data_IF_352513641470
#
_entry.id   IF_352513641470
#
_cell.length_a   1.000
_cell.length_b   1.000
_cell.length_c   1.000
_cell.angle_alpha   90.00
_cell.angle_beta   90.00
_cell.angle_gamma   90.00
#
_symmetry.space_group_name_H-M   'P 1'
#
loop_
_entity.id
_entity.type
_entity.pdbx_description
1 polymer ?
#
# COMPACT_ATOMS: atom_id res chain seq x y z
N UNK A 1 53.97 -26.31 -49.75
CA UNK A 1 53.19 -27.55 -49.03
C UNK A 1 52.81 -27.09 -47.91
N UNK A 2 50.94 -26.84 -47.75
CA UNK A 2 49.98 -26.77 -46.56
C UNK A 2 50.13 -27.23 -45.77
N UNK A 3 50.21 -26.38 -44.55
CA UNK A 3 49.10 -26.87 -42.87
C UNK A 3 47.92 -26.03 -43.04
N UNK A 4 47.16 -26.24 -43.27
CA UNK A 4 45.71 -25.52 -42.88
C UNK A 4 45.48 -26.32 -40.89
N UNK A 5 45.57 -25.58 -40.40
CA UNK A 5 45.36 -26.41 -39.11
C UNK A 5 43.71 -25.68 -38.73
N UNK A 6 43.09 -26.67 -38.41
CA UNK A 6 41.64 -26.84 -38.06
C UNK A 6 41.33 -26.15 -36.56
N UNK A 7 40.92 -24.81 -36.42
CA UNK A 7 40.82 -24.44 -34.91
C UNK A 7 39.12 -24.13 -35.23
N UNK A 8 37.83 -24.89 -35.19
CA UNK A 8 36.61 -24.71 -35.05
C UNK A 8 35.94 -25.69 -33.83
N UNK A 9 35.54 -25.12 -32.74
CA UNK A 9 34.74 -26.52 -32.28
C UNK A 9 34.86 -26.00 -30.93
N UNK A 10 34.34 -25.19 -29.91
CA UNK A 10 34.41 -25.13 -28.14
C UNK A 10 33.66 -23.80 -27.84
N UNK A 11 32.64 -23.39 -28.34
CA UNK A 11 31.89 -22.40 -27.80
C UNK A 11 30.64 -22.74 -28.49
N UNK A 12 29.60 -23.81 -27.43
CA UNK A 12 28.03 -23.85 -27.88
C UNK A 12 27.74 -24.56 -26.91
N UNK A 13 28.58 -25.20 -25.82
CA UNK A 13 27.99 -25.57 -24.86
C UNK A 13 27.81 -25.06 -23.07
N UNK A 14 27.60 -23.90 -23.15
CA UNK A 14 27.32 -23.23 -22.39
C UNK A 14 26.04 -22.81 -21.63
N UNK A 15 25.48 -21.84 -23.17
CA UNK A 15 23.85 -21.12 -23.14
C UNK A 15 22.87 -22.63 -23.02
N UNK A 16 22.64 -23.32 -23.06
CA UNK A 16 21.81 -24.62 -22.96
C UNK A 16 21.41 -25.03 -21.34
N UNK A 17 23.01 -24.93 -20.73
CA UNK A 17 22.78 -25.06 -19.21
C UNK A 17 21.61 -24.02 -18.45
N UNK A 18 22.25 -22.80 -18.87
CA UNK A 18 21.62 -21.74 -18.28
C UNK A 18 20.25 -21.48 -18.14
N UNK A 19 19.56 -21.62 -19.30
CA UNK A 19 18.41 -21.89 -19.77
C UNK A 19 18.06 -22.60 -19.40
N UNK A 20 17.91 -24.26 -19.31
CA UNK A 20 17.25 -25.26 -18.45
C UNK A 20 17.00 -24.93 -16.58
N UNK A 21 18.91 -24.81 -16.47
CA UNK A 21 18.33 -23.90 -14.78
C UNK A 21 17.24 -22.82 -14.59
N UNK A 22 17.18 -21.89 -15.28
CA UNK A 22 16.03 -20.94 -15.01
C UNK A 22 14.44 -21.09 -15.26
N UNK A 23 14.51 -22.44 -16.63
CA UNK A 23 13.33 -23.01 -16.93
C UNK A 23 13.07 -24.15 -15.54
N UNK A 24 13.95 -24.46 -14.88
CA UNK A 24 14.15 -25.64 -13.44
C UNK A 24 13.40 -24.58 -12.31
N UNK A 25 13.97 -23.47 -11.82
CA UNK A 25 13.60 -22.52 -10.87
C UNK A 25 12.20 -21.92 -11.37
N UNK A 26 11.78 -21.30 -12.83
CA UNK A 26 10.81 -20.96 -12.91
C UNK A 26 9.37 -22.02 -12.47
N UNK A 27 9.29 -23.28 -13.15
CA UNK A 27 9.08 -24.28 -12.37
C UNK A 27 8.90 -24.92 -11.00
N UNK A 28 10.25 -24.47 -10.19
CA UNK A 28 9.97 -24.70 -8.87
C UNK A 28 8.75 -23.30 -8.27
N UNK A 29 9.08 -22.27 -8.77
CA UNK A 29 8.51 -21.07 -8.71
C UNK A 29 6.74 -21.35 -8.61
N UNK A 30 6.38 -21.58 -9.67
CA UNK A 30 4.93 -21.26 -10.45
C UNK A 30 4.33 -22.79 -9.28
N UNK A 31 4.94 -23.77 -9.02
CA UNK A 31 4.65 -24.83 -8.30
C UNK A 31 4.40 -24.23 -6.91
N UNK A 32 5.50 -22.94 -6.44
CA UNK A 32 5.39 -22.88 -4.65
C UNK A 32 4.21 -21.92 -5.11
N UNK A 33 3.85 -20.90 -5.97
CA UNK A 33 2.86 -19.61 -6.31
C UNK A 33 1.17 -20.69 -6.16
N UNK A 34 0.95 -21.80 -6.75
CA UNK A 34 -0.21 -22.77 -7.24
C UNK A 34 -0.12 -23.21 -5.19
N UNK A 35 0.64 -23.59 -4.84
CA UNK A 35 0.66 -24.12 -3.64
C UNK A 35 0.17 -22.67 -2.57
N UNK A 36 0.95 -22.52 -2.70
CA UNK A 36 0.06 -20.74 -2.04
C UNK A 36 -1.00 -20.55 -1.94
N UNK A 37 -1.83 -20.20 -3.24
CA UNK A 37 -2.47 -19.94 -4.21
C UNK A 37 -4.04 -20.68 -3.59
N UNK A 38 -3.50 -22.52 -3.59
CA UNK A 38 -4.54 -22.82 -3.02
C UNK A 38 -4.61 -23.25 -1.40
N UNK A 39 -3.71 -22.83 -0.80
CA UNK A 39 -3.46 -22.92 0.62
C UNK A 39 -4.49 -21.52 1.21
N UNK A 40 -4.18 -20.55 0.35
CA UNK A 40 -4.74 -19.28 0.72
C UNK A 40 -6.28 -19.59 0.48
N UNK A 41 -6.64 -20.33 -0.95
CA UNK A 41 -8.37 -20.85 -1.31
C UNK A 41 -8.80 -21.34 -0.41
N UNK A 42 -7.88 -22.38 0.54
CA UNK A 42 -8.67 -23.15 2.22
C UNK A 42 -8.77 -22.10 2.94
N UNK A 43 -7.84 -20.89 2.82
CA UNK A 43 -8.27 -20.56 4.81
C UNK A 43 -9.63 -19.40 4.01
N UNK A 44 -9.55 -18.83 2.68
CA UNK A 44 -10.83 -18.25 2.56
C UNK A 44 -12.19 -18.67 2.74
N UNK A 45 -12.22 -19.91 2.41
CA UNK A 45 -13.43 -20.70 2.66
C UNK A 45 -13.32 -21.66 3.94
N UNK A 46 -12.63 -21.61 4.57
CA UNK A 46 -12.87 -21.89 6.20
C UNK A 46 -13.59 -20.17 7.04
N UNK A 47 -12.87 -19.42 6.28
CA UNK A 47 -13.29 -17.83 7.17
C UNK A 47 -14.65 -17.80 7.04
N UNK A 48 -14.89 -18.16 5.55
CA UNK A 48 -16.14 -18.01 5.40
C UNK A 48 -17.48 -18.70 6.11
N UNK A 49 -16.71 -19.83 5.78
CA UNK A 49 -17.46 -20.49 6.86
C UNK A 49 -17.80 -19.88 7.93
N UNK A 50 -16.78 -19.61 8.90
CA UNK A 50 -16.82 -19.20 10.24
C UNK A 50 -17.56 -17.95 10.26
N UNK A 51 -17.55 -17.47 9.65
CA UNK A 51 -18.48 -15.94 9.31
C UNK A 51 -19.89 -16.48 9.11
N UNK A 52 -20.33 -17.63 8.20
CA UNK A 52 -21.55 -18.03 8.24
C UNK A 52 -21.82 -18.29 9.35
N UNK A 53 -21.23 -18.71 10.07
CA UNK A 53 -21.45 -19.81 11.35
C UNK A 53 -21.77 -18.60 12.09
N UNK A 54 -21.10 -17.29 12.32
CA UNK A 54 -20.76 -16.70 13.06
C UNK A 54 -22.15 -15.65 12.95
N UNK A 55 -22.88 -14.97 12.10
CA UNK A 55 -23.78 -14.93 11.64
C UNK A 55 -24.99 -15.92 11.79
N UNK A 56 -24.95 -17.30 11.96
CA UNK A 56 -26.18 -17.56 12.12
C UNK A 56 -26.85 -17.86 13.50
N UNK A 57 -25.78 -16.85 14.55
CA UNK A 57 -25.72 -17.25 15.92
C UNK A 57 -26.48 -15.49 16.46
N UNK A 58 -26.64 -14.62 15.48
CA UNK A 58 -26.80 -12.89 15.51
C UNK A 58 -27.85 -12.93 14.89
N UNK A 59 -29.23 -11.82 15.56
CA UNK A 59 -30.56 -11.64 14.30
C UNK A 59 -30.35 -11.36 13.09
N UNK A 60 -31.54 -11.94 12.52
CA UNK A 60 -31.39 -12.07 11.40
C UNK A 60 -31.08 -10.62 10.49
N UNK A 61 -31.80 -9.50 10.80
CA UNK A 61 -31.94 -8.33 10.38
C UNK A 61 -30.47 -7.58 10.21
N UNK A 62 -30.11 -8.05 11.36
CA UNK A 62 -28.42 -7.26 11.83
C UNK A 62 -27.70 -7.96 10.99
N UNK A 63 -28.01 -8.94 10.89
CA UNK A 63 -26.49 -10.26 9.67
C UNK A 63 -26.78 -9.46 8.33
N UNK A 64 -28.20 -9.32 7.59
CA UNK A 64 -28.77 -8.65 6.42
C UNK A 64 -27.98 -7.72 6.34
N UNK A 65 -28.05 -6.51 7.27
CA UNK A 65 -27.74 -5.09 7.55
C UNK A 65 -26.06 -5.30 7.17
N UNK A 66 -25.71 -5.72 8.02
CA UNK A 66 -24.20 -6.22 7.85
C UNK A 66 -23.44 -6.68 6.42
N UNK A 67 -24.34 -6.94 6.09
CA UNK A 67 -23.63 -7.65 4.67
C UNK A 67 -23.93 -7.00 3.85
N UNK A 68 -25.42 -6.26 3.54
CA UNK A 68 -25.42 -4.96 2.48
C UNK A 68 -24.73 -3.94 3.22
N UNK A 69 -24.09 -3.60 4.35
CA UNK A 69 -23.02 -2.06 4.77
C UNK A 69 -22.08 -2.18 4.20
N UNK A 70 -21.72 -1.33 3.16
CA UNK A 70 -20.49 -1.28 2.98
C UNK A 70 -19.32 -1.26 3.48
N UNK A 71 -18.11 -2.13 3.19
CA UNK A 71 -16.67 -2.50 4.25
C UNK A 71 -15.48 -1.34 3.07
N UNK A 72 -14.59 -0.69 3.55
CA UNK A 72 -13.50 -0.35 3.30
C UNK A 72 -12.90 -1.47 2.87
N UNK A 73 -12.58 -2.07 1.61
CA UNK A 73 -11.76 -3.02 1.27
C UNK A 73 -10.18 -2.49 0.98
N UNK A 74 -10.02 -1.23 0.58
CA UNK A 74 -8.47 -0.81 0.27
C UNK A 74 -8.10 0.79 0.78
N UNK A 75 -7.46 1.04 1.09
CA UNK A 75 -7.11 2.64 1.09
C UNK A 75 -6.28 3.13 0.00
N UNK A 76 -5.88 4.58 -0.46
CA UNK A 76 -4.90 4.90 -1.46
C UNK A 76 -4.32 6.12 -0.94
N UNK A 77 -3.40 6.08 -1.54
CA UNK A 77 -2.84 7.45 -1.50
C UNK A 77 -2.59 8.67 -2.85
N UNK A 78 -3.40 9.71 -2.73
CA UNK A 78 -3.68 10.33 -4.35
C UNK A 78 -2.07 10.41 -4.56
N UNK A 79 -1.81 10.81 -5.81
CA UNK A 79 -0.73 11.49 -6.02
C UNK A 79 -0.41 13.33 -5.65
N UNK A 80 -1.64 13.96 -5.67
CA UNK A 80 -1.77 15.48 -5.00
C UNK A 80 -1.28 15.26 -3.51
N UNK A 81 -0.97 14.26 -2.84
CA UNK A 81 -0.13 14.37 -1.71
C UNK A 81 1.21 15.19 -1.57
N UNK A 82 1.17 15.91 -0.62
CA UNK A 82 2.67 16.43 -0.67
C UNK A 82 3.29 17.61 0.13
N UNK A 83 3.69 18.04 0.15
CA UNK A 83 4.89 19.27 1.37
C UNK A 83 4.03 20.67 1.16
N UNK A 84 3.81 21.04 2.05
CA UNK A 84 3.13 22.12 2.19
C UNK A 84 4.02 23.07 3.29
N UNK A 85 4.54 24.50 2.28
CA UNK A 85 4.92 25.55 3.41
C UNK A 85 4.02 26.38 3.87
N UNK A 86 3.81 26.34 5.74
CA UNK A 86 2.59 27.23 6.03
C UNK A 86 3.66 28.48 6.26
N UNK A 87 2.69 29.08 6.83
CA UNK A 87 2.71 30.31 7.28
C UNK A 87 4.52 30.54 8.14
N UNK A 88 4.85 30.72 8.37
CA UNK A 88 6.39 30.56 9.86
C UNK A 88 6.99 29.74 9.63
N UNK A 89 7.87 29.46 8.23
CA UNK A 89 8.69 28.71 7.93
C UNK A 89 8.39 26.76 8.61
N UNK A 90 7.14 26.68 9.14
CA UNK A 90 6.69 25.39 8.99
C UNK A 90 6.72 25.04 7.75
N UNK A 91 7.16 23.27 7.61
CA UNK A 91 6.94 22.68 7.02
C UNK A 91 5.80 21.56 7.04
N UNK A 92 4.62 21.49 6.48
CA UNK A 92 4.04 20.20 6.93
C UNK A 92 3.50 19.50 5.69
N UNK A 93 3.05 18.36 5.77
CA UNK A 93 2.54 17.50 4.63
C UNK A 93 1.31 17.21 4.53
N UNK A 94 0.68 17.22 3.55
CA UNK A 94 -0.93 17.13 3.41
C UNK A 94 -0.90 15.70 2.37
N UNK A 95 -2.01 14.83 3.22
CA UNK A 95 -1.97 13.36 2.70
C UNK A 95 -3.44 13.34 2.52
N UNK A 96 -3.87 13.35 0.53
CA UNK A 96 -5.03 13.03 0.35
C UNK A 96 -5.43 11.17 0.37
N UNK A 97 -5.98 11.06 1.53
CA UNK A 97 -6.44 9.06 1.15
C UNK A 97 -7.60 9.44 0.78
N UNK A 98 -7.77 7.95 0.30
CA UNK A 98 -8.74 8.01 -0.92
C UNK A 98 -9.19 6.25 -0.37
N UNK A 99 -11.10 5.38 0.31
CA UNK A 99 -11.20 4.31 0.38
C UNK A 99 -12.33 3.89 -0.29
N UNK A 100 -11.96 2.58 -0.66
CA UNK A 100 -13.03 2.19 -1.43
C UNK A 100 -13.36 0.62 -0.63
N UNK A 101 -14.32 0.48 -1.42
CA UNK A 101 -15.13 -1.29 -1.22
C UNK A 101 -14.33 -2.00 -2.61
N UNK A 102 -15.03 -3.83 -1.95
CA UNK A 102 -14.09 -4.33 -2.68
C UNK A 102 -15.02 -4.18 -4.14
N UNK A 103 -15.90 -3.19 -4.67
CA UNK A 103 -16.20 -2.83 -6.00
C UNK A 103 -15.63 -1.50 -6.60
N UNK A 104 -14.39 -0.85 -5.71
CA UNK A 104 -13.64 0.38 -5.95
C UNK A 104 -14.92 1.45 -6.01
N UNK A 105 -16.02 1.06 -5.22
CA UNK A 105 -16.87 2.31 -5.13
C UNK A 105 -15.99 2.95 -3.80
N UNK A 106 -15.96 4.54 -3.43
CA UNK A 106 -15.67 4.89 -2.54
C UNK A 106 -16.49 4.63 -1.09
N UNK A 107 -16.27 4.66 -0.25
CA UNK A 107 -16.89 3.74 0.98
C UNK A 107 -16.42 5.42 1.85
N UNK A 108 -17.04 5.57 2.98
CA UNK A 108 -17.12 6.05 4.08
C UNK A 108 -15.69 5.52 4.99
N UNK A 109 -14.69 6.12 5.63
CA UNK A 109 -14.33 5.41 6.65
C UNK A 109 -14.76 6.00 8.36
N UNK A 110 -15.37 4.90 9.02
CA UNK A 110 -15.61 4.56 9.92
C UNK A 110 -14.21 4.13 11.08
N UNK A 111 -13.54 4.90 11.90
CA UNK A 111 -12.23 4.20 12.33
C UNK A 111 -11.04 5.28 12.88
N UNK A 112 -10.01 4.76 12.89
CA UNK A 112 -8.72 5.15 13.72
C UNK A 112 -7.71 5.53 11.93
N UNK A 113 -7.04 6.10 11.83
CA UNK A 113 -6.32 6.36 11.03
C UNK A 113 -4.76 6.98 11.68
N UNK A 114 -3.47 6.27 11.50
CA UNK A 114 -2.26 6.42 11.41
C UNK A 114 -1.42 7.39 10.63
N UNK A 115 -0.99 8.27 10.69
CA UNK A 115 0.17 8.55 9.06
C UNK A 115 1.47 9.14 9.52
N UNK A 116 2.22 8.65 8.88
CA UNK A 116 3.94 8.23 9.54
C UNK A 116 4.35 9.17 7.94
N UNK A 117 5.60 10.34 8.47
CA UNK A 117 6.01 10.76 7.11
C UNK A 117 7.61 10.13 7.80
N UNK A 118 8.33 9.52 7.18
CA UNK A 118 9.97 9.42 7.25
C UNK A 118 10.81 9.35 5.73
N UNK A 119 11.61 9.89 6.54
CA UNK A 119 12.66 10.25 5.51
C UNK A 119 13.42 8.33 5.46
N UNK A 120 13.70 7.92 4.26
CA UNK A 120 14.39 6.41 3.96
C UNK A 120 15.95 7.25 2.54
N UNK A 121 17.44 7.32 3.62
CA UNK A 121 17.97 7.29 2.81
C UNK A 121 18.48 6.36 2.23
N UNK A 122 19.55 6.78 1.16
CA UNK A 122 19.92 5.72 0.44
C UNK A 122 21.16 4.75 0.90
N UNK A 123 21.85 5.60 2.26
CA UNK A 123 22.59 5.21 3.76
C UNK A 123 22.35 5.25 4.68
N UNK A 124 22.32 4.60 6.06
CA UNK A 124 21.90 4.85 6.95
C UNK A 124 20.40 4.06 7.50
N UNK A 125 19.95 4.62 8.63
CA UNK A 125 18.23 4.09 9.29
C UNK A 125 17.64 4.89 8.76
N UNK A 126 15.92 4.40 8.67
CA UNK A 126 14.86 5.28 8.38
C UNK A 126 15.03 6.24 9.55
N UNK A 127 14.22 7.00 9.37
CA UNK A 127 13.70 8.54 10.01
C UNK A 127 12.63 9.01 10.17
N UNK A 128 11.71 9.31 11.42
CA UNK A 128 10.37 9.70 11.01
C UNK A 128 10.43 11.17 11.70
N UNK A 129 9.78 11.95 10.53
CA UNK A 129 9.71 13.42 10.78
C UNK A 129 8.60 13.50 10.80
N UNK A 130 7.32 12.75 11.08
CA UNK A 130 6.22 13.69 11.98
C UNK A 130 4.93 12.36 12.02
N UNK A 131 4.43 12.91 12.81
CA UNK A 131 3.16 11.69 12.57
C UNK A 131 1.73 12.07 13.13
N UNK A 132 0.95 11.69 12.66
CA UNK A 132 -0.40 12.32 12.96
C UNK A 132 -1.46 10.98 13.16
N UNK A 133 -2.20 11.38 14.56
CA UNK A 133 -3.17 10.19 15.06
C UNK A 133 -4.58 10.69 14.80
N UNK A 134 -5.43 10.02 14.37
CA UNK A 134 -6.74 10.34 14.08
C UNK A 134 -7.60 9.53 14.83
N UNK A 135 -8.74 9.56 15.35
CA UNK A 135 -9.85 9.14 16.18
C UNK A 135 -10.85 9.45 15.30
N UNK A 136 -11.51 8.81 15.85
CA UNK A 136 -13.38 8.58 14.94
C UNK A 136 -13.75 10.45 14.09
N UNK A 137 -13.86 11.10 15.58
CA UNK A 137 -13.99 12.18 15.07
C UNK A 137 -13.19 13.06 13.99
N UNK A 138 -12.30 12.85 14.13
CA UNK A 138 -11.19 13.43 13.26
C UNK A 138 -10.91 13.00 11.87
N UNK A 139 -11.09 11.64 12.04
CA UNK A 139 -11.31 11.19 10.70
C UNK A 139 -12.49 11.47 9.86
N UNK A 140 -13.77 11.92 10.74
CA UNK A 140 -14.93 12.10 10.14
C UNK A 140 -14.75 13.50 9.78
N UNK A 141 -14.10 14.21 10.50
CA UNK A 141 -14.04 15.88 10.03
C UNK A 141 -12.97 15.74 9.57
N UNK A 142 -12.09 15.03 8.85
CA UNK A 142 -11.15 15.00 7.43
C UNK A 142 -11.26 15.27 6.70
N UNK A 143 -13.19 14.46 6.13
CA UNK A 143 -13.55 14.16 4.81
C UNK A 143 -13.88 15.52 3.97
N UNK A 144 -13.72 15.04 2.56
CA UNK A 144 -13.36 16.29 1.90
C UNK A 144 -14.67 15.52 0.50
N UNK A 145 -14.68 16.50 -0.47
CA UNK A 145 -15.49 15.79 -1.61
C UNK A 145 -15.16 17.67 -2.45
N UNK A 146 -15.02 16.73 -3.69
CA UNK A 146 -14.34 17.67 -4.41
C UNK A 146 -14.23 17.34 -5.72
N UNK A 147 -14.58 18.10 -7.13
CA UNK A 147 -14.15 17.90 -8.26
C UNK A 147 -13.09 16.70 -8.66
N UNK A 148 -12.08 16.33 -7.41
CA UNK A 148 -11.48 15.46 -7.73
C UNK A 148 -11.65 14.03 -7.34
N UNK A 149 -12.85 14.09 -6.69
CA UNK A 149 -13.82 12.95 -6.04
C UNK A 149 -14.00 12.87 -4.26
N UNK A 150 -13.85 11.82 -3.54
CA UNK A 150 -13.96 12.01 -2.32
C UNK A 150 -12.25 11.54 -1.87
N UNK A 151 -12.05 12.38 -0.48
CA UNK A 151 -10.80 12.15 -0.10
C UNK A 151 -10.83 12.59 1.48
N UNK A 152 -9.88 11.92 2.52
CA UNK A 152 -9.51 12.39 3.35
C UNK A 152 -8.40 13.26 3.69
N UNK A 153 -8.36 14.45 4.25
CA UNK A 153 -7.23 15.30 3.44
C UNK A 153 -6.67 15.34 5.82
N UNK A 154 -5.42 14.84 5.56
CA UNK A 154 -4.49 14.57 6.32
C UNK A 154 -3.52 15.83 6.70
N UNK A 155 -3.01 16.43 8.02
CA UNK A 155 -1.98 16.95 7.68
C UNK A 155 -1.02 16.89 8.87
N UNK A 156 0.11 17.05 8.19
CA UNK A 156 1.33 16.09 9.16
C UNK A 156 2.30 17.04 9.58
N UNK A 157 2.11 17.90 10.72
CA UNK A 157 3.87 18.74 10.92
C UNK A 157 5.17 17.82 10.99
N UNK A 158 6.15 18.20 9.99
CA UNK A 158 6.83 17.64 10.68
C UNK A 158 7.64 18.93 11.33
N UNK A 159 8.08 17.84 12.55
CA UNK A 159 9.39 18.37 13.82
C UNK A 159 10.71 18.51 13.03
N UNK A 160 11.24 18.26 12.32
CA UNK A 160 12.72 18.82 11.90
C UNK A 160 12.88 19.34 10.41
N UNK A 161 13.89 19.82 10.16
CA UNK A 161 14.21 20.17 9.15
C UNK A 161 14.25 18.98 7.64
N UNK A 162 13.45 19.39 6.51
CA UNK A 162 13.35 18.41 5.66
C UNK A 162 13.76 18.19 4.94
N UNK A 163 14.87 17.37 4.22
CA UNK A 163 15.86 16.93 3.30
C UNK A 163 15.45 17.21 2.22
N UNK A 164 16.50 17.54 1.40
CA UNK A 164 16.09 17.32 -0.37
C UNK A 164 15.70 16.58 -1.00
N UNK A 165 15.97 15.51 -0.36
CA UNK A 165 15.03 13.81 -1.17
C UNK A 165 13.56 13.45 -0.77
N UNK A 166 13.52 12.79 -1.46
CA UNK A 166 11.91 12.49 -0.80
C UNK A 166 11.49 11.39 0.20
N UNK A 167 10.74 11.84 0.77
CA UNK A 167 9.98 11.29 1.54
C UNK A 167 9.08 10.43 1.58
N UNK A 168 8.73 9.46 2.55
CA UNK A 168 8.34 8.49 2.34
C UNK A 168 7.12 8.31 2.98
N UNK A 169 5.81 8.62 2.73
CA UNK A 169 4.36 8.54 3.98
C UNK A 169 3.38 7.08 4.06
N UNK A 170 3.49 6.98 5.17
CA UNK A 170 2.82 5.60 5.52
C UNK A 170 1.47 5.78 6.15
N UNK A 171 0.79 5.19 5.49
CA UNK A 171 -0.81 5.52 6.39
C UNK A 171 -1.67 4.16 6.76
N UNK A 172 -2.02 3.76 7.93
CA UNK A 172 -2.78 2.51 8.38
C UNK A 172 -4.21 3.68 8.86
N UNK A 173 -5.05 2.85 7.77
CA UNK A 173 -6.25 3.19 8.69
C UNK A 173 -7.11 1.90 9.19
N UNK A 174 -7.84 1.76 10.58
CA UNK A 174 -8.42 0.46 11.24
C UNK A 174 -9.77 0.60 11.47
N UNK A 175 -10.36 0.06 10.69
CA UNK A 175 -11.80 -0.04 10.61
C UNK A 175 -12.49 -0.30 12.07
N UNK A 176 -13.47 0.68 12.82
CA UNK A 176 -13.84 0.64 14.02
C UNK A 176 -15.18 -0.84 14.58
N UNK A 177 -15.29 -0.88 13.00
CA UNK A 177 -16.26 -1.83 13.22
C UNK A 177 -15.99 -3.49 13.07
N UNK A 178 -14.89 -3.93 12.32
CA UNK A 178 -14.03 -4.84 11.98
C UNK A 178 -13.10 -4.71 12.59
N UNK A 179 -12.57 -4.08 13.05
CA UNK A 179 -11.25 -3.76 13.65
C UNK A 179 -9.54 -4.13 12.43
N UNK A 180 -10.35 -4.68 11.19
CA UNK A 180 -9.37 -4.78 9.86
C UNK A 180 -8.62 -3.58 9.62
N UNK A 181 -7.08 -3.45 9.68
CA UNK A 181 -6.21 -2.80 8.79
C UNK A 181 -6.16 -2.72 7.97
N UNK A 182 -6.35 -1.44 7.41
CA UNK A 182 -5.76 -1.45 6.02
C UNK A 182 -4.48 -0.51 6.02
N UNK A 183 -3.47 -0.50 5.01
CA UNK A 183 -2.44 0.18 5.01
C UNK A 183 -2.24 0.65 3.72
N UNK A 184 -1.82 1.51 3.15
CA UNK A 184 -0.80 2.46 2.08
C UNK A 184 -0.22 3.21 1.95
N UNK A 185 0.88 2.93 1.36
CA UNK A 185 1.69 3.80 1.21
C UNK A 185 2.56 4.84 -0.08
N UNK A 186 3.34 5.79 0.10
CA UNK A 186 3.58 6.55 -1.17
C UNK A 186 5.15 7.25 -0.78
N UNK A 187 5.49 7.67 -2.19
CA UNK A 187 6.26 8.41 -2.21
C UNK A 187 6.42 9.50 -2.30
N UNK A 188 6.56 10.91 -1.86
CA UNK A 188 6.17 11.70 -1.44
C UNK A 188 7.34 12.89 -2.14
N UNK A 189 6.93 13.31 -3.77
CA UNK A 189 8.08 14.45 -3.66
C UNK A 189 8.43 15.65 -3.26
N UNK A 190 9.32 16.48 -3.18
CA UNK A 190 9.64 17.75 -2.42
C UNK A 190 9.17 18.65 -3.56
N UNK A 191 8.60 19.79 -2.73
CA UNK A 191 7.99 20.58 -3.53
C UNK A 191 9.42 21.36 -4.73
N UNK A 192 8.90 21.71 -5.79
CA UNK A 192 9.80 21.78 -7.01
C UNK A 192 10.22 23.20 -6.25
N UNK A 193 11.47 23.03 -6.07
CA UNK A 193 12.46 24.53 -5.47
C UNK A 193 12.02 25.62 -6.65
N UNK A 194 11.28 26.82 -6.16
CA UNK A 194 11.12 27.86 -7.15
C UNK A 194 12.45 28.45 -7.24
N UNK A 195 13.19 28.40 -8.30
CA UNK A 195 14.26 29.16 -8.55
C UNK A 195 13.79 30.77 -9.00
N UNK A 196 13.82 31.41 -7.87
CA UNK A 196 14.02 33.17 -8.51
C UNK A 196 15.56 33.51 -9.36
#
# INVERSE_FOLDING_TARGET
>A
LATVLVVSGLVQSGCSNAGRQANARLRTQVHELEQDLDRAKLQVAELESQLASARASGDPITAELEANTPQVAAIGLSPFSGMHRTEGDRTEVELYVSSVDGRGRSVQMVGTLEAVIMHLPTSGSPRVLGRANLDLAEVRDAWRSGLGGVSYLITVPLEAPVPASSLHARVVYRDGRTGVEHEASADLRPPASTEE
#
